data_IF_623892035331
#
_entry.id   IF_623892035331
#
_cell.length_a   1.000
_cell.length_b   1.000
_cell.length_c   1.000
_cell.angle_alpha   90.00
_cell.angle_beta   90.00
_cell.angle_gamma   90.00
#
_symmetry.space_group_name_H-M   'P 1'
#
loop_
_entity.id
_entity.type
_entity.pdbx_description
1 polymer ?
#
# COMPACT_ATOMS: atom_id res chain seq x y z
N UNK A 1 -22.18 -1.36 -2.00
CA UNK A 1 -21.13 -2.27 -1.33
C UNK A 1 -19.95 -1.79 -0.50
N UNK A 2 -20.24 -2.46 0.66
CA UNK A 2 -19.81 -1.82 1.85
C UNK A 2 -18.10 -2.72 1.95
N UNK A 3 -17.17 -1.67 2.77
CA UNK A 3 -15.86 -2.71 3.37
C UNK A 3 -16.15 -4.03 3.57
N UNK A 4 -17.25 -3.96 4.71
CA UNK A 4 -17.90 -5.28 5.67
C UNK A 4 -18.57 -6.54 4.56
N UNK A 5 -18.67 -5.90 3.23
CA UNK A 5 -19.27 -7.33 2.29
C UNK A 5 -18.24 -7.85 1.53
N UNK A 6 -17.06 -7.10 1.51
CA UNK A 6 -15.67 -7.59 0.43
C UNK A 6 -14.92 -8.47 1.70
N UNK A 7 -14.36 -9.61 1.22
CA UNK A 7 -14.01 -10.69 1.86
C UNK A 7 -12.24 -10.13 2.11
N UNK A 8 -11.99 -10.07 3.77
CA UNK A 8 -10.58 -9.91 3.96
C UNK A 8 -9.68 -11.41 3.58
N UNK A 9 -8.53 -10.98 3.01
CA UNK A 9 -7.55 -12.14 2.49
C UNK A 9 -6.15 -11.42 3.04
N UNK A 10 -5.74 -12.72 3.36
CA UNK A 10 -4.49 -12.55 4.01
C UNK A 10 -3.22 -12.25 2.67
N UNK A 11 -2.32 -11.25 2.83
CA UNK A 11 -1.36 -10.19 1.95
C UNK A 11 -0.03 -10.39 2.24
N UNK A 12 -0.16 -11.71 3.66
CA UNK A 12 1.32 -11.45 4.03
C UNK A 12 1.29 -11.54 5.90
N UNK A 13 2.02 -11.79 6.06
CA UNK A 13 2.33 -11.99 7.65
C UNK A 13 2.09 -10.10 8.37
N UNK A 14 1.27 -10.11 9.19
CA UNK A 14 0.52 -8.84 10.00
C UNK A 14 -0.32 -8.23 8.54
N UNK A 15 -0.52 -8.90 7.61
CA UNK A 15 -1.04 -7.72 6.24
C UNK A 15 -2.54 -8.61 6.13
N UNK A 16 -3.43 -7.80 6.10
CA UNK A 16 -4.46 -8.46 5.27
C UNK A 16 -5.33 -7.42 4.37
N UNK A 17 -5.54 -7.55 3.40
CA UNK A 17 -6.42 -6.65 2.43
C UNK A 17 -7.95 -6.86 1.81
N UNK A 18 -8.46 -6.24 1.70
CA UNK A 18 -10.10 -6.27 1.03
C UNK A 18 -9.68 -5.66 -0.70
N UNK A 19 -10.12 -6.20 -1.28
CA UNK A 19 -10.13 -5.98 -2.96
C UNK A 19 -11.27 -6.15 -3.66
N UNK A 20 -11.01 -4.79 -4.54
CA UNK A 20 -12.09 -4.42 -5.41
C UNK A 20 -11.49 -4.03 -6.83
N UNK A 21 -12.13 -5.07 -7.94
CA UNK A 21 -11.82 -4.66 -9.18
C UNK A 21 -13.24 -4.22 -9.60
N UNK A 22 -12.30 -2.91 -10.75
CA UNK A 22 -12.81 -2.36 -11.62
C UNK A 22 -12.39 -3.03 -13.45
N UNK A 23 -12.79 -1.71 -14.07
CA UNK A 23 -12.42 -2.68 -15.38
C UNK A 23 -11.10 -2.33 -15.83
N UNK A 24 -10.65 -0.76 -15.18
CA UNK A 24 -8.85 -0.81 -15.29
C UNK A 24 -8.52 -0.26 -13.75
N UNK A 25 -9.20 -0.07 -12.93
CA UNK A 25 -8.90 0.08 -11.45
C UNK A 25 -8.82 -1.15 -10.35
N UNK A 26 -8.08 -0.86 -9.50
CA UNK A 26 -8.54 -2.05 -8.44
C UNK A 26 -7.95 -0.96 -7.05
N UNK A 27 -9.20 -1.07 -6.28
CA UNK A 27 -9.20 -0.23 -5.01
C UNK A 27 -9.05 -1.55 -3.99
N UNK A 28 -7.99 -1.50 -3.18
CA UNK A 28 -7.35 -1.82 -2.42
C UNK A 28 -7.50 -1.72 -0.93
N UNK A 29 -8.29 -2.08 0.52
CA UNK A 29 -8.42 -1.76 1.69
C UNK A 29 -7.37 -2.81 2.49
N UNK A 30 -6.09 -2.26 2.87
CA UNK A 30 -5.13 -2.68 3.56
C UNK A 30 -5.14 -2.37 5.45
N UNK A 31 -5.16 -3.40 5.90
CA UNK A 31 -4.92 -3.73 7.21
C UNK A 31 -3.28 -3.77 7.96
N UNK A 32 -2.64 -3.04 8.33
CA UNK A 32 -1.76 -3.99 8.88
C UNK A 32 -1.47 -3.63 10.33
N UNK A 33 -0.85 -4.62 11.07
CA UNK A 33 -0.69 -4.93 12.23
C UNK A 33 1.13 -3.98 12.76
N UNK A 34 0.85 -3.52 13.85
CA UNK A 34 2.13 -3.15 13.89
C UNK A 34 3.44 -3.93 14.34
N UNK A 35 4.30 -3.78 13.06
CA UNK A 35 5.63 -3.98 13.10
C UNK A 35 5.71 -4.95 11.80
N UNK A 36 4.21 -4.90 10.96
CA UNK A 36 4.11 -5.75 9.41
C UNK A 36 5.21 -5.02 8.48
N UNK A 37 5.45 -5.67 7.71
CA UNK A 37 6.60 -5.73 6.83
C UNK A 37 6.00 -6.24 5.74
N UNK A 38 5.55 -5.26 4.48
CA UNK A 38 5.02 -5.46 2.86
C UNK A 38 6.72 -5.38 2.16
N UNK A 39 6.70 -6.80 1.77
CA UNK A 39 7.78 -6.73 0.55
C UNK A 39 7.96 -5.72 -0.32
N UNK A 40 9.24 -5.21 -0.27
CA UNK A 40 9.01 -4.48 -1.59
C UNK A 40 9.16 -5.25 -3.17
N UNK A 41 8.34 -4.31 -3.91
CA UNK A 41 7.74 -5.23 -5.50
C UNK A 41 7.08 -3.97 -6.15
N UNK A 42 6.89 -4.07 -7.04
CA UNK A 42 6.86 -3.22 -8.49
C UNK A 42 5.54 -4.05 -9.69
N UNK A 43 4.66 -3.32 -9.70
CA UNK A 43 4.16 -3.20 -11.01
C UNK A 43 3.71 -2.26 -11.84
N UNK A 44 2.90 -2.80 -13.11
CA UNK A 44 3.10 -1.50 -14.25
C UNK A 44 1.81 -0.31 -13.80
N UNK A 45 0.97 -0.50 -12.72
CA UNK A 45 -0.23 0.16 -12.84
C UNK A 45 0.25 1.37 -11.26
N UNK A 46 -0.32 2.56 -11.74
CA UNK A 46 0.35 3.72 -10.23
C UNK A 46 -0.77 3.45 -9.35
N UNK A 47 -0.51 3.52 -8.46
CA UNK A 47 -0.91 3.33 -7.02
C UNK A 47 -1.09 4.62 -6.45
N UNK A 48 -2.20 4.96 -5.70
CA UNK A 48 -2.42 6.09 -5.01
C UNK A 48 -2.93 5.71 -3.71
N UNK A 49 -2.04 5.55 -2.79
CA UNK A 49 -2.04 5.01 -0.93
C UNK A 49 -2.44 6.56 0.09
N UNK A 50 -3.73 6.68 0.40
CA UNK A 50 -3.98 7.39 1.59
C UNK A 50 -3.97 6.42 2.52
N UNK A 51 -3.90 7.19 3.80
CA UNK A 51 -3.17 6.59 5.40
C UNK A 51 -4.61 7.15 5.87
N UNK A 52 -5.52 6.09 6.13
CA UNK A 52 -7.00 6.63 6.73
C UNK A 52 -6.71 6.68 8.42
N UNK A 53 -5.94 5.93 8.95
CA UNK A 53 -5.59 5.85 10.81
C UNK A 53 -4.23 5.33 10.71
N UNK A 54 -3.82 5.50 11.86
CA UNK A 54 -2.01 4.99 12.38
C UNK A 54 -0.98 5.35 11.63
N UNK A 55 -0.23 4.79 11.33
CA UNK A 55 1.55 5.42 10.87
C UNK A 55 1.67 4.49 10.26
N UNK A 56 2.36 4.49 9.11
CA UNK A 56 3.28 3.77 8.33
C UNK A 56 4.53 4.25 7.57
N UNK A 57 5.40 3.46 7.00
CA UNK A 57 6.68 4.50 6.44
C UNK A 57 7.04 3.46 5.31
N UNK A 58 6.49 3.85 3.88
CA UNK A 58 7.07 3.41 2.64
C UNK A 58 8.37 3.51 2.56
N UNK A 59 8.84 2.55 1.93
CA UNK A 59 10.29 2.66 1.55
C UNK A 59 10.21 2.91 -0.67
N UNK A 60 10.58 3.93 -0.76
CA UNK A 60 10.12 3.79 -2.66
C UNK A 60 11.44 3.69 -3.38
N UNK A 61 11.80 3.22 -4.38
CA UNK A 61 12.84 2.88 -4.58
C UNK A 61 12.77 4.51 -6.02
N UNK A 62 13.88 5.36 -5.92
CA UNK A 62 13.82 6.45 -6.86
C UNK A 62 14.65 5.81 -8.17
N UNK A 63 14.32 6.48 -9.37
CA UNK A 63 14.87 6.73 -10.29
C UNK A 63 16.40 6.54 -10.83
N UNK A 64 16.96 6.89 -9.08
CA UNK A 64 18.89 7.18 -9.54
C UNK A 64 19.08 5.19 -8.75
N UNK A 65 17.97 4.63 -8.59
CA UNK A 65 18.30 3.54 -7.70
C UNK A 65 18.45 3.59 -6.05
N UNK A 66 18.27 5.02 -5.74
CA UNK A 66 17.66 5.28 -4.18
C UNK A 66 16.86 4.40 -3.64
N UNK A 67 16.85 4.50 -2.28
CA UNK A 67 15.65 4.41 -1.52
C UNK A 67 15.19 5.46 -0.99
N UNK A 68 14.23 6.14 -0.88
CA UNK A 68 13.35 7.12 -0.05
C UNK A 68 12.39 6.37 1.09
N UNK A 69 12.64 6.66 2.14
CA UNK A 69 11.50 6.22 3.11
C UNK A 69 10.46 7.65 3.65
N UNK A 70 9.52 7.63 3.61
CA UNK A 70 8.62 8.64 3.95
C UNK A 70 7.82 7.80 4.95
N UNK A 71 7.55 8.82 6.13
CA UNK A 71 6.89 8.21 6.98
C UNK A 71 5.68 9.14 6.93
N UNK A 72 4.40 8.29 6.96
CA UNK A 72 2.75 9.19 6.48
C UNK A 72 2.09 8.58 7.47
N UNK A 73 0.98 9.36 7.99
CA UNK A 73 -0.15 9.32 8.98
C UNK A 73 -1.21 10.00 8.38
N UNK A 74 -2.57 9.88 9.43
CA UNK A 74 -3.68 9.89 8.75
C UNK A 74 -3.98 10.98 7.78
N UNK A 75 -4.83 11.12 7.12
CA UNK A 75 -4.98 11.77 5.96
C UNK A 75 -3.59 12.03 4.39
N UNK A 76 -2.82 12.06 4.93
CA UNK A 76 -1.40 12.18 3.83
C UNK A 76 -1.70 11.10 2.36
N UNK A 77 -0.88 11.25 1.60
CA UNK A 77 -1.49 10.73 0.65
C UNK A 77 0.00 10.51 -0.53
N UNK A 78 0.18 9.68 -1.16
CA UNK A 78 1.36 9.16 -1.65
C UNK A 78 1.38 8.57 -2.59
N UNK A 79 1.46 9.18 -3.95
CA UNK A 79 1.09 8.75 -5.79
C UNK A 79 2.42 8.14 -5.58
N UNK A 80 2.60 6.66 -6.46
CA UNK A 80 4.07 5.97 -6.72
C UNK A 80 3.53 5.34 -8.08
N UNK A 81 4.43 5.97 -9.23
CA UNK A 81 4.50 5.63 -10.63
C UNK A 81 4.75 4.33 -10.71
N UNK A 82 3.64 3.86 -11.99
CA UNK A 82 4.06 2.15 -12.17
C UNK A 82 5.22 2.57 -12.54
N UNK A 83 5.62 0.81 -12.23
CA UNK A 83 7.30 0.31 -12.58
C UNK A 83 8.28 0.77 -11.32
N UNK A 84 7.55 1.93 -10.25
CA UNK A 84 8.50 2.03 -9.45
C UNK A 84 8.76 1.12 -8.52
N UNK A 85 9.81 0.49 -7.68
CA UNK A 85 9.72 -0.26 -6.76
C UNK A 85 9.30 0.35 -5.60
N UNK A 86 8.10 -0.49 -4.76
CA UNK A 86 8.23 0.16 -3.14
C UNK A 86 8.05 -0.82 -1.69
N UNK A 87 7.67 -0.86 -1.26
CA UNK A 87 7.80 -1.39 0.27
C UNK A 87 7.05 -0.52 1.55
N UNK A 88 6.63 -1.24 2.20
CA UNK A 88 6.23 -0.58 3.47
C UNK A 88 6.14 -1.57 4.97
N UNK A 89 6.35 -0.65 5.89
CA UNK A 89 6.28 -1.27 7.64
C UNK A 89 5.35 -0.28 7.96
N UNK A 90 5.01 -0.83 9.41
CA UNK A 90 4.22 -0.45 10.16
C UNK A 90 4.90 -0.15 11.45
#
# INVERSE_FOLDING_TARGET
MAWSDVPAENAGPGVRRQVIHGARQTMVRYIYEPGAVFASHAHSQEQVTVVLRGRIAFEITGRDGGVDRVEMGPGEVAVIPGGVAHGATT
#
